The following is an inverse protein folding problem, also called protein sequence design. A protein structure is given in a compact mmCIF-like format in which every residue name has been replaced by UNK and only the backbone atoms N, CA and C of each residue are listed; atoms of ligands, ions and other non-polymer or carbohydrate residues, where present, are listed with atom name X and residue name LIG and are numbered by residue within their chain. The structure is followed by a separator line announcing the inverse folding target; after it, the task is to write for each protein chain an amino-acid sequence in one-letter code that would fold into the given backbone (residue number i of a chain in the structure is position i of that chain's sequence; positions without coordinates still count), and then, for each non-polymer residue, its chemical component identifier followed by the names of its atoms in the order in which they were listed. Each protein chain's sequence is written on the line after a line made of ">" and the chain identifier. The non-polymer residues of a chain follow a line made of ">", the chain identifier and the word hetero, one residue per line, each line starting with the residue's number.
data_IF_576395677242
#
_entry.id   IF_576395677242
#
_cell.length_a   1.000
_cell.length_b   1.000
_cell.length_c   1.000
_cell.angle_alpha   90.00
_cell.angle_beta   90.00
_cell.angle_gamma   90.00
#
_symmetry.space_group_name_H-M   'P 1'
#
loop_
_entity.id
_entity.type
_entity.pdbx_description
1 polymer ?
#
# COMPACT_ATOMS: atom_id res chain seq x y z
N UNK A 1 14.27 -39.44 -47.03
CA UNK A 1 13.33 -39.55 -46.52
C UNK A 1 13.71 -39.75 -45.04
N UNK A 2 14.77 -40.06 -44.45
CA UNK A 2 15.45 -40.09 -43.35
C UNK A 2 15.21 -38.58 -42.33
N UNK A 3 15.26 -37.55 -42.99
CA UNK A 3 15.84 -36.26 -42.40
C UNK A 3 14.39 -35.70 -41.65
N UNK A 4 13.31 -36.05 -42.12
CA UNK A 4 12.16 -35.66 -41.62
C UNK A 4 11.24 -36.67 -40.45
N UNK A 5 11.49 -38.14 -40.36
CA UNK A 5 11.33 -38.89 -39.41
C UNK A 5 11.95 -38.43 -37.55
N UNK A 6 13.24 -37.80 -38.22
CA UNK A 6 14.04 -37.52 -36.61
C UNK A 6 13.65 -36.36 -35.91
N UNK A 7 13.01 -35.34 -36.95
CA UNK A 7 12.68 -33.79 -35.98
C UNK A 7 10.98 -34.21 -35.67
N UNK A 8 10.25 -35.05 -36.36
CA UNK A 8 9.32 -35.98 -35.79
C UNK A 8 9.16 -36.48 -34.87
N UNK A 9 10.19 -36.98 -34.18
CA UNK A 9 10.07 -37.83 -33.57
C UNK A 9 11.02 -37.34 -31.80
N UNK A 10 11.52 -35.95 -32.74
CA UNK A 10 12.07 -35.44 -31.51
C UNK A 10 10.93 -34.55 -31.15
N UNK A 11 10.25 -33.80 -32.13
CA UNK A 11 9.22 -33.40 -31.45
C UNK A 11 8.12 -34.09 -31.21
N UNK A 12 7.48 -35.12 -31.28
CA UNK A 12 6.87 -36.16 -30.77
C UNK A 12 7.08 -36.42 -29.08
N UNK A 13 8.34 -36.77 -28.58
CA UNK A 13 9.34 -36.81 -27.53
C UNK A 13 9.05 -35.40 -26.53
N UNK A 14 9.12 -34.41 -26.81
CA UNK A 14 9.30 -32.78 -26.38
C UNK A 14 7.72 -33.14 -25.95
N UNK A 15 6.16 -33.23 -26.56
CA UNK A 15 5.14 -33.19 -26.19
C UNK A 15 4.46 -33.74 -24.59
N UNK A 16 5.22 -34.98 -24.77
CA UNK A 16 4.70 -35.74 -23.06
C UNK A 16 5.53 -34.81 -22.08
N UNK A 17 6.57 -34.57 -21.88
CA UNK A 17 7.37 -33.92 -21.06
C UNK A 17 6.90 -32.19 -20.21
N UNK A 18 5.89 -32.27 -19.78
CA UNK A 18 5.45 -30.82 -19.78
C UNK A 18 6.35 -30.71 -17.79
N UNK A 19 7.56 -29.68 -17.99
CA UNK A 19 7.80 -29.27 -16.78
C UNK A 19 7.59 -27.96 -16.15
N UNK A 20 7.30 -27.94 -14.87
CA UNK A 20 6.64 -26.40 -14.39
C UNK A 20 7.83 -25.80 -13.67
N UNK A 21 8.04 -24.60 -13.88
CA UNK A 21 8.65 -23.27 -12.54
C UNK A 21 7.43 -23.01 -12.03
N UNK A 22 7.57 -23.30 -10.76
CA UNK A 22 6.42 -22.67 -9.66
C UNK A 22 7.48 -21.52 -9.26
N UNK A 23 7.10 -19.81 -9.22
CA UNK A 23 7.29 -18.92 -8.69
C UNK A 23 6.04 -18.49 -7.57
N UNK A 24 7.07 -18.95 -6.58
CA UNK A 24 6.57 -17.64 -4.99
C UNK A 24 7.18 -16.53 -4.72
N UNK A 25 6.23 -16.05 -5.28
CA UNK A 25 6.80 -14.26 -4.20
C UNK A 25 6.28 -14.44 -2.92
N UNK A 26 7.50 -13.79 -1.85
CA UNK A 26 6.92 -13.55 -0.71
C UNK A 26 7.51 -12.19 -0.10
N UNK A 27 6.83 -11.52 0.70
CA UNK A 27 7.37 -10.60 1.36
C UNK A 27 6.18 -10.70 2.76
N UNK A 28 7.30 -10.83 4.25
CA UNK A 28 6.48 -10.12 5.33
C UNK A 28 5.50 -11.65 5.97
N UNK A 29 5.85 -12.91 4.82
CA UNK A 29 4.72 -14.08 4.79
C UNK A 29 5.25 -15.28 6.45
N UNK A 30 5.73 -14.83 7.31
CA UNK A 30 6.37 -15.62 7.71
C UNK A 30 5.31 -16.95 8.44
N UNK A 31 4.06 -16.44 8.48
CA UNK A 31 3.09 -16.96 9.20
C UNK A 31 2.46 -18.42 8.63
N UNK A 32 2.41 -17.99 6.80
CA UNK A 32 2.29 -18.75 5.78
C UNK A 32 2.95 -19.49 5.12
N UNK A 33 4.34 -19.16 4.64
CA UNK A 33 5.37 -19.31 3.24
C UNK A 33 5.44 -20.79 3.60
N UNK A 34 5.72 -21.50 4.95
CA UNK A 34 6.28 -22.63 5.33
C UNK A 34 4.98 -24.17 4.92
N UNK A 35 4.00 -23.49 5.25
CA UNK A 35 2.54 -24.08 4.64
C UNK A 35 2.76 -24.07 3.02
N UNK A 36 2.64 -23.08 2.21
CA UNK A 36 2.90 -23.02 0.48
C UNK A 36 3.83 -23.77 -0.11
N UNK A 37 5.03 -24.02 1.02
CA UNK A 37 6.22 -24.67 0.80
C UNK A 37 6.17 -26.42 0.61
N UNK A 38 5.91 -26.41 1.87
CA UNK A 38 4.74 -27.95 1.75
C UNK A 38 3.82 -28.66 1.00
N UNK A 39 3.01 -27.88 0.88
CA UNK A 39 2.43 -28.26 -0.56
C UNK A 39 2.64 -28.64 -1.72
N UNK A 40 3.78 -27.41 -1.87
CA UNK A 40 4.47 -27.68 -3.59
C UNK A 40 5.49 -28.90 -3.02
N UNK A 41 5.84 -29.61 -1.81
CA UNK A 41 6.36 -30.56 -1.80
C UNK A 41 6.47 -31.88 -1.91
N UNK A 42 4.13 -31.51 -1.77
CA UNK A 42 3.09 -32.99 -1.45
C UNK A 42 2.83 -33.16 -2.95
N UNK A 43 3.44 -32.24 -4.09
CA UNK A 43 2.80 -33.06 -4.96
C UNK A 43 3.01 -34.39 -5.95
N UNK A 44 2.13 -34.80 -6.28
CA UNK A 44 2.22 -36.41 -6.80
C UNK A 44 2.75 -36.11 -8.48
N UNK A 45 3.08 -34.97 -8.75
CA UNK A 45 3.78 -34.71 -10.60
C UNK A 45 5.57 -34.27 -9.89
N UNK A 46 5.76 -35.22 -10.44
CA UNK A 46 7.46 -34.69 -9.95
C UNK A 46 8.23 -33.39 -10.82
N UNK A 47 7.55 -33.25 -12.00
CA UNK A 47 8.18 -32.72 -13.14
C UNK A 47 8.56 -30.81 -12.74
N UNK A 48 8.65 -30.45 -11.84
CA UNK A 48 8.80 -28.98 -11.43
C UNK A 48 9.74 -28.73 -10.67
N UNK A 49 10.40 -27.42 -10.61
CA UNK A 49 11.01 -26.79 -9.66
C UNK A 49 9.83 -25.38 -9.22
N UNK A 50 10.70 -25.26 -8.10
CA UNK A 50 10.39 -24.09 -7.39
C UNK A 50 11.57 -22.79 -6.80
N UNK A 51 10.80 -21.79 -7.61
CA UNK A 51 11.60 -20.44 -7.32
C UNK A 51 11.11 -19.61 -6.32
N UNK A 52 11.39 -19.91 -5.52
CA UNK A 52 10.98 -18.19 -4.03
C UNK A 52 12.09 -17.33 -4.22
N UNK A 53 11.24 -16.41 -4.45
CA UNK A 53 11.41 -14.99 -4.48
C UNK A 53 11.00 -13.88 -3.03
N UNK A 54 11.88 -13.85 -2.45
CA UNK A 54 11.77 -13.08 -1.39
C UNK A 54 12.04 -11.67 -1.80
N UNK A 55 10.52 -10.84 -1.76
CA UNK A 55 10.81 -9.08 -1.91
C UNK A 55 11.24 -8.29 -0.74
N UNK A 56 12.05 -8.79 -0.50
CA UNK A 56 12.79 -7.79 0.68
C UNK A 56 12.37 -8.15 2.39
N UNK A 57 11.69 -9.30 2.71
CA UNK A 57 11.14 -9.60 3.97
C UNK A 57 11.97 -9.09 5.00
N UNK A 58 11.43 -8.45 6.21
CA UNK A 58 11.76 -8.00 7.39
C UNK A 58 11.62 -8.71 8.58
N UNK A 59 11.01 -9.61 8.26
CA UNK A 59 10.20 -10.87 9.25
C UNK A 59 10.85 -12.33 9.05
N UNK A 60 10.80 -13.13 10.29
CA UNK A 60 11.32 -14.32 10.16
C UNK A 60 11.06 -15.02 8.61
N UNK A 61 10.64 -14.87 7.50
CA UNK A 61 10.66 -15.18 6.18
C UNK A 61 11.44 -16.03 5.77
N UNK A 62 13.17 -15.52 5.61
CA UNK A 62 14.35 -15.82 4.88
C UNK A 62 14.75 -16.93 6.24
N UNK A 63 14.11 -17.15 7.28
CA UNK A 63 14.61 -18.16 8.60
C UNK A 63 13.67 -19.54 8.13
N UNK A 64 12.48 -18.84 8.06
CA UNK A 64 11.53 -20.11 7.43
C UNK A 64 11.58 -20.69 6.22
N UNK A 65 12.20 -20.24 5.37
CA UNK A 65 12.66 -20.67 3.82
C UNK A 65 13.82 -21.43 4.21
N UNK A 66 14.42 -21.05 4.71
CA UNK A 66 16.42 -21.82 4.56
C UNK A 66 16.17 -23.30 4.62
N UNK A 67 15.19 -23.62 5.34
CA UNK A 67 15.73 -25.53 5.79
C UNK A 67 14.89 -26.28 4.16
N UNK A 68 13.93 -25.45 3.28
CA UNK A 68 13.66 -26.07 2.02
C UNK A 68 14.74 -25.70 0.89
N UNK A 69 15.41 -24.73 0.69
CA UNK A 69 16.44 -24.46 0.02
C UNK A 69 17.51 -25.75 -0.13
N UNK A 70 17.75 -26.12 -1.67
CA UNK A 70 18.84 -27.44 -1.97
C UNK A 70 19.30 -26.85 -3.04
N UNK A 71 19.29 -25.60 -3.81
CA UNK A 71 19.71 -25.03 -4.77
C UNK A 71 19.83 -25.42 -6.24
N UNK A 72 18.98 -26.95 -6.43
CA UNK A 72 18.61 -27.28 -7.43
C UNK A 72 16.86 -27.40 -7.95
N UNK A 73 16.40 -27.96 -7.05
CA UNK A 73 14.98 -27.77 -7.20
C UNK A 73 13.93 -27.30 -6.69
N UNK A 74 14.49 -26.53 -5.86
CA UNK A 74 14.27 -25.17 -4.71
C UNK A 74 15.60 -24.06 -4.57
N UNK A 75 15.06 -23.16 -5.24
CA UNK A 75 15.85 -21.68 -5.52
C UNK A 75 15.10 -20.74 -4.89
N UNK A 76 16.00 -20.03 -4.27
CA UNK A 76 15.77 -18.70 -3.75
C UNK A 76 16.65 -17.45 -3.91
N UNK A 77 15.88 -16.56 -4.39
CA UNK A 77 16.41 -15.60 -5.21
C UNK A 77 15.71 -14.45 -3.59
N UNK A 78 16.35 -12.92 -2.84
CA UNK A 78 15.72 -12.17 -2.71
C UNK A 78 16.89 -10.97 -3.05
N UNK A 79 15.62 -10.27 -2.42
CA UNK A 79 16.10 -8.73 -3.13
C UNK A 79 16.59 -7.52 -1.77
N UNK A 80 17.09 -6.64 -1.87
CA UNK A 80 17.53 -5.83 -0.52
C UNK A 80 16.67 -5.44 0.52
N UNK A 81 15.87 -4.83 -0.34
CA UNK A 81 14.30 -4.22 -0.46
C UNK A 81 13.39 -4.51 -0.89
N UNK A 82 11.68 -4.20 -0.58
CA UNK A 82 10.75 -4.45 -1.00
C UNK A 82 10.58 -3.39 -2.56
N UNK A 83 10.91 -4.06 -3.70
CA UNK A 83 10.58 -3.62 -4.87
C UNK A 83 9.36 -4.24 -5.72
N UNK A 84 8.39 -4.94 -5.29
CA UNK A 84 6.72 -5.09 -5.40
C UNK A 84 6.76 -6.50 -6.16
N UNK A 85 5.46 -6.54 -6.32
CA UNK A 85 4.61 -7.79 -6.55
C UNK A 85 5.24 -8.41 -8.01
N UNK A 86 5.11 -7.51 -9.06
CA UNK A 86 5.37 -7.46 -10.53
C UNK A 86 6.72 -7.84 -10.86
N UNK A 87 7.76 -6.95 -9.93
CA UNK A 87 8.92 -7.12 -10.38
C UNK A 87 9.87 -8.41 -9.82
N UNK A 88 9.12 -9.19 -8.17
CA UNK A 88 9.45 -10.16 -8.11
C UNK A 88 8.08 -11.05 -8.62
N UNK A 89 7.75 -11.72 -9.78
CA UNK A 89 7.28 -12.12 -10.87
C UNK A 89 8.30 -11.96 -11.67
N UNK A 90 8.66 -11.33 -12.49
CA UNK A 90 9.38 -10.93 -13.25
C UNK A 90 10.80 -11.37 -12.97
N UNK A 91 11.52 -11.42 -12.28
CA UNK A 91 12.66 -11.70 -11.15
C UNK A 91 12.43 -13.97 -11.24
N UNK A 92 11.85 -14.27 -10.68
CA UNK A 92 10.74 -15.28 -11.13
C UNK A 92 10.99 -15.72 -12.28
N UNK A 93 10.27 -14.99 -13.24
CA UNK A 93 10.34 -15.61 -14.51
C UNK A 93 11.77 -15.62 -15.55
N UNK A 94 12.20 -14.82 -14.81
CA UNK A 94 13.79 -14.95 -15.39
C UNK A 94 14.64 -15.80 -14.97
N UNK A 95 14.53 -16.56 -14.11
CA UNK A 95 15.01 -17.58 -13.26
C UNK A 95 14.27 -18.89 -13.74
N UNK A 96 13.11 -18.57 -14.45
CA UNK A 96 12.79 -20.08 -14.62
C UNK A 96 13.42 -20.75 -15.44
N UNK A 97 13.68 -21.95 -15.68
CA UNK A 97 14.22 -22.77 -16.59
C UNK A 97 13.01 -23.57 -17.62
N UNK A 98 11.75 -23.81 -16.99
CA UNK A 98 10.79 -24.46 -18.12
C UNK A 98 10.04 -23.93 -18.87
N UNK A 99 9.16 -24.33 -19.85
CA UNK A 99 8.69 -23.80 -20.19
C UNK A 99 7.08 -23.50 -19.90
N UNK A 100 6.59 -24.20 -18.52
CA UNK A 100 5.35 -23.89 -18.30
C UNK A 100 5.36 -23.35 -16.98
N UNK A 101 4.91 -21.85 -16.61
CA UNK A 101 4.71 -21.14 -15.37
C UNK A 101 3.47 -21.08 -14.39
N UNK A 102 3.49 -21.57 -13.18
CA UNK A 102 2.37 -21.31 -12.32
C UNK A 102 2.94 -20.65 -11.00
N UNK A 103 2.15 -20.50 -10.68
CA UNK A 103 2.30 -19.11 -9.15
C UNK A 103 1.78 -19.96 -8.11
N UNK A 104 2.53 -19.65 -7.27
CA UNK A 104 2.52 -19.99 -5.36
C UNK A 104 2.26 -18.65 -4.47
N UNK A 105 1.71 -18.11 -4.56
CA UNK A 105 1.39 -16.81 -3.19
C UNK A 105 2.06 -17.63 -1.76
N UNK A 106 2.56 -17.41 -1.46
CA UNK A 106 2.95 -17.59 0.16
C UNK A 106 2.17 -17.91 0.92
N UNK A 107 0.87 -17.40 0.63
CA UNK A 107 -0.10 -17.22 1.64
C UNK A 107 -1.56 -18.76 0.84
N UNK A 108 -1.26 -18.94 0.19
CA UNK A 108 -1.68 -19.71 -0.74
C UNK A 108 -1.65 -21.80 -0.62
N UNK A 109 -1.98 -22.16 -1.19
CA UNK A 109 -1.42 -23.68 -0.71
C UNK A 109 -2.29 -24.59 -2.61
N UNK A 110 -1.55 -25.52 -2.44
CA UNK A 110 -1.91 -26.92 -3.65
C UNK A 110 -2.80 -28.18 -2.91
N UNK A 111 -3.58 -28.45 -3.64
CA UNK A 111 -3.56 -29.82 -3.36
C UNK A 111 -2.58 -30.69 -3.88
N UNK A 112 -2.43 -32.09 -3.64
CA UNK A 112 -1.40 -32.65 -4.29
C UNK A 112 -1.42 -33.01 -5.85
N UNK A 113 -2.70 -33.14 -5.99
CA UNK A 113 -2.62 -33.34 -7.43
C UNK A 113 -2.76 -31.98 -8.52
N UNK A 114 -2.38 -30.96 -7.98
CA UNK A 114 -2.75 -29.58 -8.63
C UNK A 114 -1.55 -29.79 -9.83
N UNK A 115 -0.63 -29.90 -9.98
CA UNK A 115 0.33 -29.69 -11.09
C UNK A 115 0.13 -31.41 -12.08
N UNK A 116 -0.50 -32.04 -11.35
CA UNK A 116 -0.81 -32.90 -12.10
C UNK A 116 -2.09 -32.77 -13.29
N UNK A 117 -2.91 -32.36 -12.87
CA UNK A 117 -4.03 -31.63 -13.17
C UNK A 117 -3.63 -30.56 -14.42
N UNK A 118 -3.01 -29.63 -14.12
CA UNK A 118 -2.41 -28.47 -14.99
C UNK A 118 -1.92 -29.31 -15.81
N UNK A 119 -0.81 -30.15 -16.32
CA UNK A 119 -0.04 -30.92 -16.90
C UNK A 119 -1.01 -31.73 -17.83
N UNK A 120 -2.21 -32.36 -17.99
CA UNK A 120 -2.79 -33.09 -18.14
C UNK A 120 -3.86 -32.03 -18.81
N UNK A 121 -4.44 -30.75 -18.79
CA UNK A 121 -4.97 -30.21 -19.64
C UNK A 121 -4.39 -29.55 -20.65
N UNK A 122 -2.89 -29.19 -20.31
CA UNK A 122 -1.96 -28.31 -21.32
C UNK A 122 -2.03 -29.92 -22.40
N UNK A 123 -1.48 -30.88 -22.30
CA UNK A 123 -1.49 -32.24 -22.73
C UNK A 123 -3.34 -32.20 -24.25
N UNK A 124 -4.07 -32.11 -23.38
CA UNK A 124 -5.32 -32.09 -23.92
C UNK A 124 -5.53 -30.99 -24.97
N UNK A 125 -4.69 -30.11 -24.26
CA UNK A 125 -5.16 -29.19 -25.72
C UNK A 125 -3.37 -27.77 -25.88
N UNK A 126 -3.17 -28.38 -27.06
CA UNK A 126 -2.41 -27.75 -27.73
C UNK A 126 -1.93 -26.18 -27.50
N UNK A 127 -3.44 -26.01 -28.54
CA UNK A 127 -3.46 -24.13 -27.99
C UNK A 127 -3.95 -23.40 -26.43
N UNK A 128 -4.07 -24.29 -25.62
CA UNK A 128 -4.08 -23.60 -24.26
C UNK A 128 -2.41 -22.83 -24.12
N UNK A 129 -2.98 -21.29 -23.83
CA UNK A 129 -2.21 -20.40 -23.71
C UNK A 129 -1.94 -20.53 -22.05
N UNK A 130 -3.19 -20.15 -21.35
CA UNK A 130 -3.18 -21.00 -19.57
C UNK A 130 -3.97 -21.68 -19.57
N UNK A 131 -4.06 -22.40 -18.31
CA UNK A 131 -4.64 -23.76 -17.88
C UNK A 131 -5.02 -23.32 -16.79
N UNK A 132 -6.29 -23.45 -15.94
CA UNK A 132 -6.58 -22.79 -14.53
C UNK A 132 -7.37 -23.93 -14.00
N UNK A 133 -7.59 -24.18 -12.53
CA UNK A 133 -8.03 -24.86 -11.91
C UNK A 133 -9.69 -24.18 -11.31
N UNK A 134 -10.38 -24.66 -10.40
CA UNK A 134 -11.45 -24.58 -9.58
C UNK A 134 -10.55 -23.84 -8.40
N UNK A 135 -11.08 -23.06 -7.61
CA UNK A 135 -10.45 -22.53 -6.12
C UNK A 135 -11.55 -22.66 -5.04
N UNK A 136 -10.45 -22.88 -4.19
CA UNK A 136 -11.19 -22.76 -2.63
C UNK A 136 -11.10 -22.07 -1.89
N UNK A 137 -12.29 -21.34 -1.53
CA UNK A 137 -12.20 -19.39 -0.57
C UNK A 137 -11.96 -20.45 0.77
N UNK A 138 -11.29 -20.23 1.77
CA UNK A 138 -11.09 -20.22 2.83
C UNK A 138 -12.12 -19.26 3.87
N UNK A 139 -12.43 -18.27 3.78
CA UNK A 139 -13.38 -17.62 4.08
C UNK A 139 -14.90 -18.29 3.73
N UNK A 140 -15.49 -19.15 2.89
CA UNK A 140 -16.64 -19.52 2.28
C UNK A 140 -17.03 -20.93 3.24
N UNK A 141 -18.36 -20.40 4.36
CA UNK A 141 -18.81 -21.63 5.12
C UNK A 141 -19.26 -22.67 4.14
N UNK A 142 -19.67 -22.70 2.49
CA UNK A 142 -19.57 -23.53 1.22
C UNK A 142 -18.64 -23.71 1.20
N UNK A 143 -18.36 -25.22 0.56
CA UNK A 143 -17.22 -25.39 0.17
C UNK A 143 -17.10 -25.42 -1.25
N UNK A 144 -16.21 -24.74 -1.38
CA UNK A 144 -15.37 -24.37 -2.98
C UNK A 144 -16.43 -23.85 -3.55
N UNK A 145 -16.19 -22.20 -4.12
CA UNK A 145 -16.11 -21.77 -5.00
C UNK A 145 -15.39 -21.94 -5.97
N UNK A 146 -16.16 -22.28 -7.44
CA UNK A 146 -15.85 -23.38 -8.34
C UNK A 146 -15.63 -21.93 -9.51
N UNK A 147 -14.64 -20.91 -9.17
CA UNK A 147 -13.98 -20.00 -9.99
C UNK A 147 -13.83 -20.54 -11.49
N UNK A 148 -13.83 -21.49 -11.94
CA UNK A 148 -13.31 -21.59 -13.02
C UNK A 148 -14.88 -21.76 -14.14
N UNK A 149 -15.46 -21.91 -13.60
CA UNK A 149 -17.62 -22.28 -14.48
C UNK A 149 -17.35 -20.11 -14.64
N UNK A 150 -17.05 -19.27 -13.85
CA UNK A 150 -17.28 -17.83 -14.23
C UNK A 150 -16.47 -17.46 -15.23
N UNK A 151 -14.91 -17.70 -15.21
CA UNK A 151 -13.52 -17.51 -15.69
C UNK A 151 -13.60 -18.22 -16.93
N UNK A 152 -14.14 -17.63 -17.89
CA UNK A 152 -14.20 -18.01 -19.25
C UNK A 152 -13.15 -17.08 -20.29
N UNK A 153 -11.85 -17.49 -19.55
CA UNK A 153 -10.86 -16.23 -20.47
C UNK A 153 -10.58 -15.06 -19.90
N UNK A 154 -9.32 -14.57 -19.77
CA UNK A 154 -9.17 -13.25 -19.19
C UNK A 154 -10.46 -12.01 -19.63
N UNK A 155 -12.03 -12.39 -19.03
CA UNK A 155 -12.63 -11.35 -19.34
C UNK A 155 -12.76 -10.26 -18.20
N UNK A 156 -12.95 -9.12 -18.51
CA UNK A 156 -13.11 -7.83 -17.89
C UNK A 156 -13.74 -8.84 -16.64
N UNK A 157 -13.58 -8.51 -15.19
CA UNK A 157 -14.48 -8.90 -13.94
C UNK A 157 -14.47 -10.39 -13.60
N UNK A 158 -13.75 -10.88 -13.98
CA UNK A 158 -13.55 -12.41 -13.91
C UNK A 158 -11.74 -12.23 -13.27
N UNK A 159 -11.12 -12.20 -12.47
CA UNK A 159 -10.00 -12.24 -12.36
C UNK A 159 -9.17 -13.47 -11.86
N UNK A 160 -8.90 -14.21 -12.43
CA UNK A 160 -8.57 -15.25 -12.19
C UNK A 160 -6.75 -15.39 -11.04
N UNK A 161 -7.31 -15.96 -10.08
CA UNK A 161 -6.34 -15.87 -8.77
C UNK A 161 -5.27 -16.53 -9.51
N UNK A 162 -3.98 -15.89 -8.78
CA UNK A 162 -2.35 -16.48 -9.09
C UNK A 162 -2.15 -18.10 -8.88
N UNK A 163 -2.78 -18.72 -7.57
CA UNK A 163 -2.85 -19.87 -7.29
C UNK A 163 -3.80 -20.94 -7.95
N UNK A 164 -4.18 -21.00 -8.87
CA UNK A 164 -5.47 -21.26 -9.66
C UNK A 164 -4.74 -21.40 -11.29
N UNK A 165 -3.76 -20.85 -11.77
CA UNK A 165 -2.86 -20.46 -12.55
C UNK A 165 -1.46 -21.41 -13.46
N UNK A 166 -1.71 -21.77 -14.31
CA UNK A 166 -0.52 -22.17 -15.30
C UNK A 166 -0.57 -21.59 -16.37
N UNK A 167 0.35 -21.05 -17.13
CA UNK A 167 0.60 -20.70 -18.19
C UNK A 167 1.64 -21.14 -19.12
N UNK A 168 2.11 -20.91 -20.49
CA UNK A 168 3.09 -21.30 -21.31
C UNK A 168 4.03 -20.08 -20.64
N UNK A 169 5.19 -19.98 -20.74
CA UNK A 169 6.43 -19.12 -20.98
C UNK A 169 6.36 -18.51 -21.88
N UNK A 170 6.52 -17.01 -21.97
CA UNK A 170 6.42 -16.02 -23.01
C UNK A 170 7.64 -14.87 -22.60
N UNK A 171 7.69 -13.85 -23.56
CA UNK A 171 8.29 -12.94 -23.29
C UNK A 171 7.57 -11.22 -22.91
N UNK A 172 6.02 -11.66 -21.97
CA UNK A 172 5.80 -11.02 -21.61
C UNK A 172 5.79 -10.83 -19.97
N UNK A 173 5.80 -9.52 -19.88
CA UNK A 173 5.90 -8.98 -18.15
C UNK A 173 5.10 -8.33 -17.37
N UNK A 174 5.11 -8.92 -16.38
CA UNK A 174 4.19 -8.31 -15.18
C UNK A 174 4.50 -6.69 -15.27
N UNK A 175 3.36 -6.33 -14.83
CA UNK A 175 3.80 -4.57 -14.75
C UNK A 175 4.09 -3.94 -13.07
N UNK A 176 5.14 -3.61 -13.28
CA UNK A 176 6.31 -3.10 -12.07
C UNK A 176 5.42 -1.85 -11.20
N UNK A 177 5.94 -1.90 -10.02
CA UNK A 177 5.39 -0.97 -9.38
C UNK A 177 6.22 0.69 -9.69
N UNK A 178 7.05 0.66 -10.32
CA UNK A 178 7.32 1.97 -10.79
C UNK A 178 6.25 2.31 -12.22
N UNK A 179 6.03 1.34 -13.09
CA UNK A 179 4.97 1.77 -13.60
C UNK A 179 3.27 1.61 -13.40
N UNK A 180 2.89 1.21 -12.78
CA UNK A 180 1.91 1.32 -11.91
C UNK A 180 1.82 0.60 -10.54
N UNK A 181 0.78 1.24 -9.66
CA UNK A 181 0.01 0.43 -8.56
C UNK A 181 -1.36 0.34 -9.04
N UNK A 182 -1.66 -0.77 -8.84
CA UNK A 182 -3.45 -1.26 -9.25
C UNK A 182 -3.88 -2.28 -8.41
N UNK A 183 -4.49 -2.69 -8.41
CA UNK A 183 -5.47 -3.62 -7.84
C UNK A 183 -5.34 -4.82 -8.61
N UNK A 184 -5.86 -4.61 -9.72
CA UNK A 184 -6.34 -5.28 -11.11
C UNK A 184 -4.73 -5.83 -11.83
N UNK A 185 -3.34 -5.99 -11.24
CA UNK A 185 -2.27 -6.15 -11.81
C UNK A 185 -2.31 -7.87 -12.46
N UNK A 186 -3.32 -8.68 -11.86
CA UNK A 186 -3.29 -9.71 -12.57
C UNK A 186 -4.43 -9.82 -13.48
N UNK A 187 -5.29 -9.68 -13.68
CA UNK A 187 -6.05 -8.55 -15.07
C UNK A 187 -5.17 -8.13 -16.11
N UNK A 188 -4.51 -7.58 -15.54
CA UNK A 188 -3.56 -6.62 -16.68
C UNK A 188 -2.72 -7.88 -17.28
N UNK A 189 -1.80 -8.68 -16.68
CA UNK A 189 -1.30 -9.37 -17.03
C UNK A 189 -2.04 -10.86 -18.09
N UNK A 190 -3.07 -11.53 -17.01
CA UNK A 190 -3.86 -12.54 -18.12
C UNK A 190 -4.09 -12.06 -19.29
N UNK A 191 -5.02 -10.46 -19.67
CA UNK A 191 -4.59 -9.81 -20.85
C UNK A 191 -3.75 -10.07 -21.73
N UNK A 192 -2.23 -9.75 -21.79
CA UNK A 192 -1.37 -10.03 -22.58
C UNK A 192 -1.50 -11.84 -23.00
N UNK A 193 -2.07 -12.60 -22.25
CA UNK A 193 -1.87 -13.93 -22.47
C UNK A 193 -2.67 -14.64 -23.24
N UNK A 194 -4.42 -13.55 -23.64
CA UNK A 194 -5.56 -13.78 -24.20
C UNK A 194 -4.92 -13.70 -25.61
N UNK A 195 -4.08 -13.25 -26.46
CA UNK A 195 -3.76 -13.10 -27.20
C UNK A 195 -2.46 -14.07 -27.99
N UNK A 196 -2.65 -15.50 -26.81
CA UNK A 196 -1.30 -16.33 -27.09
C UNK A 196 -1.99 -17.64 -27.34
N UNK A 197 -3.32 -17.75 -27.18
CA UNK A 197 -4.16 -19.14 -27.50
C UNK A 197 -5.08 -18.65 -26.49
N UNK A 198 -5.95 -19.78 -26.13
CA UNK A 198 -7.31 -19.94 -25.63
C UNK A 198 -7.03 -20.80 -24.03
N UNK A 199 -7.94 -20.12 -22.56
CA UNK A 199 -8.06 -20.34 -21.78
C UNK A 199 -8.97 -21.44 -21.36
N UNK A 200 -8.14 -22.43 -20.89
CA UNK A 200 -8.95 -23.91 -20.60
C UNK A 200 -8.81 -24.14 -18.84
N UNK A 201 -9.94 -24.73 -18.76
CA UNK A 201 -10.18 -25.07 -17.30
C UNK A 201 -10.17 -26.72 -17.05
N UNK A 202 -9.20 -27.04 -16.06
CA UNK A 202 -9.18 -28.38 -15.86
C UNK A 202 -10.16 -28.95 -15.25
N UNK A 203 -11.24 -28.29 -14.63
CA UNK A 203 -12.90 -29.26 -14.29
C UNK A 203 -12.97 -29.73 -12.61
N UNK A 204 -11.51 -29.13 -12.01
CA UNK A 204 -11.10 -29.63 -10.75
C UNK A 204 -10.86 -28.35 -9.69
N UNK A 205 -11.33 -27.77 -8.47
CA UNK A 205 -10.75 -27.54 -7.68
C UNK A 205 -9.35 -27.73 -7.05
N UNK A 206 -8.47 -27.60 -6.92
CA UNK A 206 -7.00 -28.20 -6.69
C UNK A 206 -6.31 -27.25 -5.91
N UNK A 207 -6.76 -26.06 -5.75
CA UNK A 207 -6.01 -25.00 -4.98
C UNK A 207 -6.96 -23.91 -4.38
N UNK A 208 -5.94 -23.54 -2.71
CA UNK A 208 -7.15 -22.77 -1.61
C UNK A 208 -6.26 -21.53 -1.73
N UNK A 209 -6.96 -20.02 -1.88
CA UNK A 209 -6.65 -19.25 -1.45
C UNK A 209 -7.28 -18.61 -0.05
N UNK A 210 -6.21 -18.28 0.44
CA UNK A 210 -6.15 -18.21 2.03
C UNK A 210 -6.43 -16.23 2.08
N UNK A 211 -7.48 -16.12 2.63
CA UNK A 211 -7.87 -14.63 3.07
C UNK A 211 -7.09 -14.38 4.49
N UNK A 212 -6.47 -13.06 4.36
CA UNK A 212 -5.89 -12.28 5.59
C UNK A 212 -5.95 -10.64 5.06
N UNK A 213 -5.96 -9.65 6.39
CA UNK A 213 -6.16 -7.93 6.10
C UNK A 213 -5.26 -7.85 5.05
N UNK A 214 -3.71 -8.66 5.21
CA UNK A 214 -2.30 -7.51 4.66
C UNK A 214 -2.38 -8.38 2.62
N UNK A 215 -3.19 -8.88 2.52
CA UNK A 215 -3.53 -8.96 1.29
C UNK A 215 -3.58 -7.77 -0.07
N UNK A 216 -2.58 -7.70 -0.78
CA UNK A 216 -2.29 -6.59 -1.80
C UNK A 216 -3.40 -6.18 -2.33
N UNK A 217 -4.38 -7.14 -2.34
CA UNK A 217 -5.08 -6.18 -3.60
C UNK A 217 -6.04 -5.56 -2.53
N UNK A 218 -6.55 -5.87 -1.11
CA UNK A 218 -7.35 -5.03 -0.25
C UNK A 218 -6.81 -3.73 0.16
N UNK A 219 -5.04 -3.91 0.60
CA UNK A 219 -4.04 -2.79 0.50
C UNK A 219 -4.65 -1.90 -0.47
N UNK A 220 -4.68 -2.09 -1.72
CA UNK A 220 -4.56 -1.08 -2.64
C UNK A 220 -6.19 -0.82 -3.14
N UNK A 221 -6.95 -1.83 -2.73
CA UNK A 221 -8.28 -1.56 -3.21
C UNK A 221 -9.35 -0.31 -1.63
N UNK A 222 -8.63 0.02 -0.86
CA UNK A 222 -9.63 0.56 -0.01
C UNK A 222 -10.02 1.81 -0.20
N UNK A 223 -11.60 1.73 -0.62
CA UNK A 223 -12.57 2.95 -0.50
C UNK A 223 -12.28 4.34 -0.34
N UNK A 224 -11.85 4.52 0.62
CA UNK A 224 -11.22 6.10 1.24
C UNK A 224 -10.26 6.62 1.03
N UNK A 225 -9.78 6.43 -0.14
CA UNK A 225 -8.36 7.34 -0.57
C UNK A 225 -7.36 6.66 0.50
N UNK A 226 -7.34 5.79 0.99
CA UNK A 226 -5.59 5.80 2.10
C UNK A 226 -5.25 4.44 1.65
N UNK A 227 -5.98 3.86 0.57
CA UNK A 227 -5.02 2.69 0.06
C UNK A 227 -3.80 2.55 -0.41
N UNK A 228 -3.26 4.04 -1.08
CA UNK A 228 -1.91 4.02 -1.32
C UNK A 228 -0.96 4.41 -0.03
N UNK A 229 -1.40 4.96 0.98
CA UNK A 229 -0.58 5.44 2.16
C UNK A 229 -0.64 4.71 2.93
N UNK A 230 -1.45 3.15 2.92
CA UNK A 230 -1.20 2.16 3.89
C UNK A 230 -0.12 1.41 2.70
N UNK A 231 -0.08 1.44 1.31
CA UNK A 231 0.59 0.81 0.21
C UNK A 231 1.78 0.94 0.74
N UNK A 232 2.14 2.06 1.28
CA UNK A 232 3.77 2.89 1.04
C UNK A 232 3.98 2.55 2.21
N UNK A 233 3.21 2.58 3.41
CA UNK A 233 3.60 2.06 4.74
C UNK A 233 3.66 0.76 4.75
N UNK A 234 3.32 -0.39 4.44
CA UNK A 234 3.53 -1.38 4.26
C UNK A 234 4.67 -2.46 3.44
N UNK A 235 4.61 -1.49 2.55
CA UNK A 235 5.87 -2.20 1.82
C UNK A 235 6.86 -1.08 1.84
N UNK A 236 7.18 -0.08 2.47
CA UNK A 236 8.19 0.56 3.14
C UNK A 236 8.59 1.75 1.66
N UNK A 237 8.06 2.39 0.79
CA UNK A 237 7.75 2.91 -0.16
C UNK A 237 7.98 4.49 -0.52
N UNK A 238 9.12 5.34 -0.16
CA UNK A 238 8.74 6.85 0.14
C UNK A 238 9.45 7.78 -1.32
N UNK A 239 9.18 6.62 -2.25
CA UNK A 239 8.98 7.51 -3.58
C UNK A 239 7.73 7.57 -4.47
N UNK A 240 7.56 8.79 -5.13
CA UNK A 240 6.32 8.93 -5.90
C UNK A 240 5.75 8.08 -6.41
N UNK A 241 4.75 7.70 -6.79
CA UNK A 241 4.09 6.16 -7.02
C UNK A 241 3.26 6.51 -8.45
N UNK A 242 2.87 6.15 -9.28
CA UNK A 242 1.94 6.14 -10.73
C UNK A 242 0.98 5.02 -10.30
N UNK A 243 -0.49 5.37 -10.10
CA UNK A 243 -1.52 4.83 -9.23
C UNK A 243 -2.73 4.67 -10.03
N UNK A 244 -3.52 3.26 -10.09
CA UNK A 244 -4.66 3.58 -10.49
C UNK A 244 -5.80 4.14 -9.27
N UNK A 245 -6.36 5.15 -9.63
CA UNK A 245 -7.36 5.51 -8.73
C UNK A 245 -8.97 5.60 -8.99
N UNK A 246 -8.91 5.13 -9.76
CA UNK A 246 -10.46 4.44 -10.35
C UNK A 246 -10.05 3.20 -11.53
N UNK A 247 -11.42 2.97 -11.84
CA UNK A 247 -11.32 1.98 -12.96
C UNK A 247 -10.98 2.84 -14.77
N UNK A 248 -11.31 4.36 -14.29
CA UNK A 248 -11.06 5.41 -15.15
C UNK A 248 -9.73 5.99 -15.36
N UNK A 249 -9.39 6.20 -14.02
CA UNK A 249 -8.67 7.69 -13.62
C UNK A 249 -6.72 6.34 -12.91
N UNK A 250 -5.84 7.51 -13.89
CA UNK A 250 -4.69 7.19 -13.47
C UNK A 250 -4.30 8.29 -12.99
N UNK A 251 -3.49 8.47 -11.37
CA UNK A 251 -2.68 9.53 -11.02
C UNK A 251 -1.15 9.46 -11.30
N UNK A 252 -0.43 10.28 -11.52
CA UNK A 252 1.14 10.12 -11.49
C UNK A 252 1.43 11.44 -10.64
N UNK A 253 1.97 11.05 -9.11
CA UNK A 253 2.31 11.63 -8.48
C UNK A 253 3.36 12.89 -8.61
N UNK A 254 4.14 12.54 -9.98
CA UNK A 254 5.20 13.74 -9.99
C UNK A 254 4.74 14.47 -10.71
N UNK A 255 3.67 13.82 -11.62
CA UNK A 255 2.48 15.46 -12.38
C UNK A 255 1.73 15.97 -11.27
N UNK A 256 1.23 15.11 -10.90
CA UNK A 256 -0.02 15.71 -10.12
C UNK A 256 0.83 16.89 -8.98
N UNK A 257 1.92 16.38 -8.29
CA UNK A 257 2.49 17.12 -7.52
C UNK A 257 4.11 17.92 -7.88
N UNK A 258 4.53 18.48 -9.08
CA UNK A 258 5.45 18.82 -9.34
C UNK A 258 5.75 20.15 -8.98
N UNK A 259 4.40 21.20 -8.76
CA UNK A 259 4.47 22.35 -8.15
C UNK A 259 4.89 22.33 -7.24
N UNK A 260 4.94 21.35 -5.81
CA UNK A 260 4.86 21.28 -4.66
C UNK A 260 6.63 21.06 -4.18
N UNK A 261 7.20 19.99 -5.39
CA UNK A 261 8.28 19.95 -4.99
C UNK A 261 9.15 20.88 -5.38
N UNK A 262 9.52 22.03 -5.45
CA UNK A 262 10.15 23.17 -5.91
C UNK A 262 11.41 22.92 -5.09
N UNK A 263 12.32 23.13 -5.10
CA UNK A 263 13.74 23.73 -4.27
C UNK A 263 13.03 24.93 -3.08
N UNK A 264 13.23 24.52 -1.81
CA UNK A 264 12.70 25.48 -0.64
C UNK A 264 13.63 26.87 -1.35
N UNK A 265 13.03 27.80 -1.13
CA UNK A 265 13.63 28.88 -1.50
C UNK A 265 14.48 29.13 -0.20
N UNK A 266 15.75 29.88 -0.45
CA UNK A 266 16.38 29.76 0.81
C UNK A 266 15.15 30.73 1.98
N UNK A 267 15.02 30.09 2.98
CA UNK A 267 14.14 30.71 4.13
C UNK A 267 14.97 31.75 4.43
N UNK A 268 13.64 33.26 4.52
CA UNK A 268 13.94 34.51 4.70
C UNK A 268 14.32 34.45 6.02
N UNK A 269 15.02 35.30 6.90
CA UNK A 269 15.64 34.95 8.43
C UNK A 269 14.87 34.66 9.19
N UNK A 270 13.87 35.48 9.16
CA UNK A 270 12.24 35.24 9.81
C UNK A 270 11.22 34.50 9.99
N UNK A 271 11.72 33.31 9.12
CA UNK A 271 10.61 32.34 8.65
C UNK A 271 10.98 30.99 10.34
N UNK A 272 9.31 30.71 10.25
CA UNK A 272 9.06 30.06 11.58
C UNK A 272 9.63 28.68 11.37
N UNK A 273 9.82 27.96 12.68
CA UNK A 273 9.65 26.11 12.87
C UNK A 273 8.76 25.96 13.28
N UNK A 274 8.03 25.77 12.55
CA UNK A 274 6.78 25.10 13.05
C UNK A 274 6.36 22.82 12.74
N UNK A 275 6.22 23.13 13.91
CA UNK A 275 5.42 21.39 14.11
C UNK A 275 4.18 21.17 14.18
N UNK A 276 4.21 20.55 12.57
CA UNK A 276 2.57 20.00 12.31
C UNK A 276 2.46 18.78 13.11
N UNK A 277 1.60 18.75 14.07
CA UNK A 277 1.05 17.29 14.56
C UNK A 277 -0.13 17.30 14.15
N UNK A 278 -0.48 15.77 13.59
CA UNK A 278 -1.63 15.20 12.89
C UNK A 278 -1.60 14.25 11.64
N UNK A 279 -1.94 15.35 10.85
CA UNK A 279 -2.73 14.66 9.62
C UNK A 279 -2.23 15.99 8.26
N UNK A 280 -1.52 15.56 7.44
CA UNK A 280 -1.22 16.24 5.95
C UNK A 280 -1.64 15.36 5.26
N UNK A 281 -1.79 14.15 4.79
CA UNK A 281 -1.63 13.11 3.62
C UNK A 281 -2.34 13.99 2.28
N UNK A 282 -3.58 14.88 2.23
CA UNK A 282 -3.93 14.90 1.29
C UNK A 282 -4.44 16.92 1.20
N UNK A 283 -3.43 17.61 1.42
CA UNK A 283 -3.94 18.81 1.28
C UNK A 283 -2.24 19.36 1.58
N UNK A 284 -1.30 18.93 -0.03
CA UNK A 284 -0.30 19.99 -0.09
C UNK A 284 -0.13 21.39 -0.64
N UNK A 285 -1.69 21.74 -0.42
CA UNK A 285 -1.76 23.50 -0.32
C UNK A 285 -1.26 24.44 0.95
N UNK A 286 -1.60 22.92 2.47
CA UNK A 286 -0.87 23.64 3.32
C UNK A 286 -0.02 23.99 3.60
N UNK A 287 1.34 22.63 3.17
CA UNK A 287 2.65 22.64 2.81
C UNK A 287 3.36 23.82 1.97
N UNK A 288 2.42 23.88 0.97
CA UNK A 288 2.88 24.97 0.00
C UNK A 288 2.98 26.43 0.82
N UNK A 289 1.76 26.55 1.27
CA UNK A 289 1.32 28.31 1.70
C UNK A 289 2.33 28.46 2.83
N UNK A 290 2.68 27.08 3.83
CA UNK A 290 3.75 27.93 4.48
C UNK A 290 5.17 27.72 4.31
N UNK A 291 5.91 26.98 3.51
CA UNK A 291 6.35 26.76 2.94
C UNK A 291 6.98 28.26 2.04
N UNK A 292 5.66 28.83 0.92
CA UNK A 292 5.96 30.09 0.44
C UNK A 292 6.09 31.31 1.11
N UNK A 293 5.84 31.00 2.14
CA UNK A 293 5.83 32.00 3.38
C UNK A 293 7.16 31.82 4.60
N UNK A 294 8.00 31.34 3.99
CA UNK A 294 9.40 31.29 4.51
C UNK A 294 9.64 30.29 5.60
N UNK A 295 8.26 29.38 6.35
CA UNK A 295 8.50 28.93 7.25
C UNK A 295 9.41 27.24 7.21
N UNK A 296 9.94 26.80 8.32
CA UNK A 296 10.81 25.36 8.47
C UNK A 296 9.38 24.65 8.88
N UNK A 297 9.04 23.28 8.14
CA UNK A 297 7.88 22.51 8.56
C UNK A 297 8.30 20.99 9.20
N UNK A 298 7.73 20.25 10.45
CA UNK A 298 8.26 19.48 10.48
C UNK A 298 7.04 18.75 11.28
N UNK A 299 6.86 17.54 10.89
CA UNK A 299 5.96 16.30 11.03
C UNK A 299 5.72 15.62 12.12
N UNK A 300 4.91 15.38 12.84
CA UNK A 300 4.89 14.53 13.97
C UNK A 300 3.53 13.96 13.69
N UNK A 301 3.70 12.48 12.88
CA UNK A 301 2.16 12.02 12.13
C UNK A 301 1.43 11.20 13.22
N UNK A 302 0.32 11.07 13.20
CA UNK A 302 -0.54 10.28 13.75
C UNK A 302 -0.49 8.51 13.71
N UNK A 303 -0.58 7.83 14.34
CA UNK A 303 -0.67 6.37 14.29
C UNK A 303 -1.38 6.38 13.24
N UNK A 304 -1.40 5.31 12.30
CA UNK A 304 -2.50 4.87 11.19
C UNK A 304 -3.64 4.28 11.67
N UNK A 305 -4.58 4.87 12.53
CA UNK A 305 -5.76 3.97 13.14
C UNK A 305 -6.87 3.70 11.72
N UNK A 306 -6.74 4.93 10.61
CA UNK A 306 -7.67 5.10 9.45
C UNK A 306 -6.39 4.63 7.99
N UNK A 307 -6.93 4.66 7.04
CA UNK A 307 -6.28 4.72 5.63
C UNK A 307 -5.74 6.23 5.30
N UNK A 308 -6.57 7.13 5.86
CA UNK A 308 -5.85 8.45 5.49
C UNK A 308 -4.69 8.86 6.52
N UNK A 309 -4.31 8.62 7.53
CA UNK A 309 -3.00 8.79 8.19
C UNK A 309 -1.68 8.87 7.22
N UNK A 310 -1.50 9.86 7.35
CA UNK A 310 -0.43 10.28 6.87
C UNK A 310 1.14 9.48 6.69
N UNK A 311 1.45 8.98 6.07
CA UNK A 311 2.45 7.78 5.62
C UNK A 311 3.63 9.24 5.41
N UNK A 312 4.88 9.65 6.22
CA UNK A 312 5.87 9.80 5.76
C UNK A 312 6.96 9.24 4.73
N UNK A 313 7.87 9.71 4.15
CA UNK A 313 7.63 11.03 3.76
C UNK A 313 7.06 11.47 2.75
N UNK A 314 6.36 12.36 2.77
CA UNK A 314 5.31 12.94 1.89
C UNK A 314 5.84 13.42 0.70
N UNK A 315 5.44 12.87 -0.38
CA UNK A 315 5.84 12.81 -1.79
C UNK A 315 5.62 14.39 -2.53
N UNK A 316 5.12 15.16 -1.70
CA UNK A 316 5.47 16.40 -2.02
C UNK A 316 6.18 17.59 -0.56
N UNK A 317 6.39 18.51 -0.78
CA UNK A 317 7.39 19.82 0.16
C UNK A 317 8.19 19.30 0.62
N UNK A 318 8.75 20.03 1.33
CA UNK A 318 9.82 19.70 2.44
C UNK A 318 9.78 19.47 3.88
N UNK A 319 8.88 18.79 4.21
CA UNK A 319 8.40 18.67 5.76
C UNK A 319 9.29 17.72 6.57
N UNK A 320 10.06 18.03 7.67
CA UNK A 320 10.93 16.85 7.97
C UNK A 320 10.15 16.08 9.05
N UNK A 321 10.01 14.89 8.84
CA UNK A 321 10.01 13.66 9.59
C UNK A 321 10.06 14.11 11.27
N UNK A 322 9.51 13.76 12.21
CA UNK A 322 9.68 13.76 13.86
C UNK A 322 9.09 12.47 13.60
N UNK A 323 10.18 11.49 14.36
CA UNK A 323 9.69 10.05 14.80
C UNK A 323 9.01 10.03 15.81
N UNK A 324 7.94 9.00 15.89
CA UNK A 324 6.83 8.90 17.26
C UNK A 324 7.70 8.71 18.21
N UNK A 325 7.74 7.65 18.22
CA UNK A 325 8.91 7.19 19.31
C UNK A 325 10.25 7.96 20.25
N UNK A 326 10.72 9.33 19.08
CA UNK A 326 11.85 10.48 19.91
C UNK A 326 11.29 11.64 19.62
N UNK A 327 10.11 11.88 19.52
CA UNK A 327 9.75 13.25 19.64
C UNK A 327 9.92 14.60 20.22
N UNK A 328 9.96 13.98 21.60
CA UNK A 328 10.32 14.42 23.07
C UNK A 328 11.95 14.87 22.63
N UNK A 329 12.86 14.10 22.44
CA UNK A 329 13.67 14.51 22.42
C UNK A 329 14.18 15.33 20.80
N UNK A 330 13.33 15.05 19.58
CA UNK A 330 13.47 15.98 18.50
C UNK A 330 12.63 17.64 18.73
N UNK A 331 12.07 17.59 19.45
CA UNK A 331 11.16 18.66 19.90
C UNK A 331 12.24 19.38 20.39
N UNK A 332 13.04 19.04 21.23
CA UNK A 332 14.62 19.60 22.24
C UNK A 332 15.35 20.59 21.43
N UNK A 333 15.66 19.63 20.31
CA UNK A 333 16.39 19.34 19.05
C UNK A 333 16.19 20.94 18.71
N UNK A 334 15.04 20.34 17.63
CA UNK A 334 14.39 21.06 16.70
C UNK A 334 14.19 22.97 17.10
N UNK A 335 13.58 22.86 18.12
CA UNK A 335 12.61 24.10 19.16
C UNK A 335 11.96 24.80 18.26
N UNK A 336 10.79 24.20 18.47
CA UNK A 336 9.48 25.18 17.07
C UNK A 336 9.28 26.08 18.11
N UNK A 337 9.55 27.08 17.07
CA UNK A 337 8.56 28.15 17.41
C UNK A 337 7.09 28.27 17.52
N UNK A 338 6.04 27.48 16.94
CA UNK A 338 4.98 27.07 17.35
C UNK A 338 4.23 25.48 16.91
N UNK A 339 3.82 24.76 17.86
CA UNK A 339 2.92 23.55 17.16
C UNK A 339 1.76 23.55 16.66
N UNK A 340 1.66 23.61 15.42
CA UNK A 340 0.19 23.48 14.65
C UNK A 340 -0.34 22.00 15.06
N UNK A 341 -1.80 21.98 15.10
CA UNK A 341 -2.45 20.75 15.52
C UNK A 341 -3.45 20.35 14.75
N UNK A 342 -3.19 20.17 13.37
CA UNK A 342 -3.76 19.75 12.73
C UNK A 342 -4.58 18.43 12.26
N UNK A 343 -5.50 18.81 12.95
CA UNK A 343 -6.36 17.61 13.72
C UNK A 343 -7.41 16.68 12.30
N UNK A 344 -7.36 15.52 12.31
CA UNK A 344 -8.72 14.58 12.27
C UNK A 344 -8.79 13.77 13.50
N UNK A 345 -10.05 13.40 13.59
CA UNK A 345 -10.07 12.28 14.58
C UNK A 345 -9.09 11.34 15.20
N UNK A 346 -8.66 10.57 14.33
CA UNK A 346 -7.35 9.96 14.04
C UNK A 346 -5.84 10.44 15.26
N UNK A 347 -5.72 11.71 15.08
CA UNK A 347 -5.30 12.62 15.14
C UNK A 347 -4.83 13.03 16.95
N UNK A 348 -6.13 12.80 17.78
CA UNK A 348 -6.59 13.69 18.92
C UNK A 348 -5.92 12.68 19.99
N UNK A 349 -5.29 11.60 20.13
CA UNK A 349 -4.36 10.74 21.12
C UNK A 349 -3.14 11.87 20.64
N UNK A 350 -2.75 11.36 19.58
CA UNK A 350 -1.03 12.08 19.67
C UNK A 350 -0.68 13.76 20.05
N UNK A 351 -1.89 14.70 19.59
CA UNK A 351 -2.17 16.21 19.95
C UNK A 351 -2.32 16.19 21.00
N UNK A 352 -3.40 15.13 22.45
CA UNK A 352 -3.38 15.53 23.49
C UNK A 352 -1.96 15.04 24.20
N UNK A 353 -1.70 13.83 23.41
CA UNK A 353 0.07 13.93 24.19
C UNK A 353 1.14 15.03 23.84
N UNK A 354 1.19 15.57 23.35
CA UNK A 354 1.89 16.70 22.74
C UNK A 354 1.69 18.01 23.86
N UNK A 355 0.33 18.17 23.56
CA UNK A 355 -0.38 19.44 24.58
C UNK A 355 -0.28 18.80 26.17
N UNK A 356 -0.51 17.70 26.70
CA UNK A 356 0.30 17.75 28.19
C UNK A 356 1.65 17.48 28.79
N UNK A 357 2.52 17.26 27.37
CA UNK A 357 3.80 17.47 27.63
C UNK A 357 3.87 18.54 27.93
N UNK A 358 3.19 19.71 27.95
CA UNK A 358 3.62 20.92 28.53
C UNK A 358 4.89 21.98 28.28
N UNK A 359 4.94 21.48 26.82
CA UNK A 359 6.69 22.24 26.35
C UNK A 359 6.94 23.33 26.39
N UNK A 360 6.15 24.43 26.65
CA UNK A 360 6.26 25.84 27.16
C UNK A 360 5.94 26.15 24.97
N UNK A 361 5.62 25.49 23.92
CA UNK A 361 5.47 26.62 22.97
C UNK A 361 4.43 26.67 22.69
N UNK A 362 4.04 27.61 22.24
CA UNK A 362 2.55 27.74 21.81
C UNK A 362 1.80 27.16 20.77
N UNK A 363 0.62 26.77 20.94
CA UNK A 363 -0.28 25.17 20.61
C UNK A 363 -1.15 25.93 20.27
N UNK A 364 -1.93 25.84 18.58
CA UNK A 364 -2.56 26.02 17.42
C UNK A 364 -3.47 24.78 17.48
N UNK A 365 -4.66 24.94 17.86
CA UNK A 365 -5.86 24.06 17.57
C UNK A 365 -6.25 24.09 16.06
N UNK A 366 -6.66 23.21 15.26
CA UNK A 366 -7.12 22.95 14.57
C UNK A 366 -7.78 21.72 14.02
N UNK A 367 -9.05 21.57 14.53
CA UNK A 367 -9.99 20.54 14.27
C UNK A 367 -10.98 20.30 12.16
N UNK A 368 -10.70 19.30 11.46
CA UNK A 368 -11.37 19.71 10.37
C UNK A 368 -12.61 18.71 10.34
N UNK A 369 -12.81 17.84 11.19
CA UNK A 369 -13.83 17.14 11.15
C UNK A 369 -15.12 17.90 12.39
N UNK A 370 -16.44 17.10 11.85
CA UNK A 370 -17.39 17.51 12.84
C UNK A 370 -16.93 16.58 14.44
N UNK A 371 -17.73 16.75 16.02
CA UNK A 371 -16.83 16.58 17.07
C UNK A 371 -17.81 15.31 17.05
N UNK A 372 -18.46 14.63 16.17
CA UNK A 372 -19.68 13.68 16.39
C UNK A 372 -18.83 12.05 16.48
N UNK A 373 -17.53 11.97 15.56
CA UNK A 373 -17.15 10.85 15.45
C UNK A 373 -16.02 11.12 16.53
N UNK A 374 -15.13 12.27 17.12
CA UNK A 374 -14.82 11.64 18.19
C UNK A 374 -15.11 11.18 19.78
N UNK A 375 -16.79 12.25 19.78
CA UNK A 375 -17.70 11.29 20.76
C UNK A 375 -17.72 9.90 20.57
N UNK A 376 -18.15 9.03 19.27
CA UNK A 376 -18.45 8.26 19.14
C UNK A 376 -17.31 6.86 19.40
N UNK A 377 -15.82 7.36 19.02
CA UNK A 377 -15.13 7.04 19.54
C UNK A 377 -13.99 6.88 20.75
N UNK A 378 -14.82 7.93 22.00
CA UNK A 378 -14.66 7.96 22.96
C UNK A 378 -13.39 9.09 23.07
N UNK A 379 -13.08 9.82 22.25
CA UNK A 379 -12.11 11.05 22.12
C UNK A 379 -12.45 12.50 22.67
N UNK A 380 -13.84 12.70 23.03
CA UNK A 380 -14.10 13.87 23.14
C UNK A 380 -13.36 15.00 24.20
N UNK A 381 -13.56 13.82 25.82
CA UNK A 381 -12.68 14.74 26.58
C UNK A 381 -11.66 15.61 26.17
N UNK A 382 -10.58 14.75 25.52
CA UNK A 382 -9.27 14.82 25.29
C UNK A 382 -9.41 15.69 23.90
N UNK A 383 -10.81 16.09 23.27
CA UNK A 383 -10.76 16.87 22.10
C UNK A 383 -11.25 18.48 22.79
N UNK A 384 -12.05 18.25 23.91
CA UNK A 384 -12.02 19.41 24.89
C UNK A 384 -11.10 19.89 25.37
N UNK A 385 -10.10 19.09 26.42
CA UNK A 385 -9.03 19.65 26.65
C UNK A 385 -7.76 19.91 25.62
N UNK A 386 -7.84 19.74 24.13
CA UNK A 386 -7.15 20.35 23.25
C UNK A 386 -7.90 22.19 22.79
N UNK A 387 -9.05 21.68 22.84
CA UNK A 387 -9.42 22.97 22.33
C UNK A 387 -9.54 24.00 23.59
N UNK A 388 -9.63 23.57 25.10
CA UNK A 388 -9.86 24.30 26.27
C UNK A 388 -8.03 25.25 26.07
N UNK A 389 -7.13 24.38 25.97
CA UNK A 389 -5.79 24.87 26.33
C UNK A 389 -4.80 24.85 25.23
N UNK A 390 -5.53 25.40 23.75
CA UNK A 390 -4.89 26.14 23.17
C UNK A 390 -4.29 27.38 22.92
N UNK A 391 -3.37 27.64 22.51
CA UNK A 391 -3.25 29.09 22.40
C UNK A 391 -3.77 29.64 21.59
N UNK A 392 -3.99 29.39 20.56
CA UNK A 392 -5.24 29.39 19.21
C UNK A 392 -5.72 29.08 18.87
N UNK A 393 -7.33 29.08 18.17
CA UNK A 393 -7.40 28.45 17.41
C UNK A 393 -8.05 28.61 15.75
N UNK A 394 -7.93 27.80 15.04
CA UNK A 394 -8.72 27.66 13.62
C UNK A 394 -9.98 26.74 13.68
N UNK A 395 -10.73 27.34 12.91
CA UNK A 395 -11.97 26.76 12.53
C UNK A 395 -12.50 26.58 11.37
N UNK A 396 -12.94 25.57 10.34
CA UNK A 396 -13.53 25.30 9.31
C UNK A 396 -14.32 26.40 8.97
N UNK A 397 -15.50 26.76 9.60
CA UNK A 397 -16.05 27.43 9.36
C UNK A 397 -16.67 28.32 10.72
N UNK A 398 -17.82 29.31 10.84
CA UNK A 398 -18.58 30.40 11.49
C UNK A 398 -19.61 29.34 12.05
N UNK A 399 -20.21 27.66 11.76
CA UNK A 399 -20.89 26.64 12.00
C UNK A 399 -20.10 26.15 13.07
N UNK A 400 -19.54 25.37 12.76
CA UNK A 400 -18.14 24.88 13.78
C UNK A 400 -17.84 25.62 14.95
N UNK A 401 -17.28 27.31 14.25
CA UNK A 401 -17.00 28.42 15.77
C UNK A 401 -18.08 27.99 16.88
N UNK A 402 -19.25 28.05 16.01
CA UNK A 402 -20.22 28.30 16.93
C UNK A 402 -21.26 27.40 17.55
N UNK A 403 -20.88 25.76 17.06
CA UNK A 403 -21.15 25.01 17.57
C UNK A 403 -20.15 25.21 19.05
N UNK A 404 -18.84 24.73 18.78
CA UNK A 404 -18.26 24.41 20.28
C UNK A 404 -18.03 25.80 21.23
N UNK A 405 -18.19 26.65 20.92
CA UNK A 405 -18.92 27.70 22.14
C UNK A 405 -20.07 27.77 22.82
N UNK A 406 -21.04 27.14 21.90
CA UNK A 406 -22.31 26.89 22.73
C UNK A 406 -21.85 25.68 24.03
N UNK A 407 -20.93 24.72 23.96
CA UNK A 407 -20.42 23.68 24.64
C UNK A 407 -19.53 23.97 25.29
N UNK A 408 -18.47 24.79 25.15
CA UNK A 408 -16.92 24.93 25.53
C UNK A 408 -16.59 26.34 25.89
N UNK A 409 -16.65 27.10 27.19
CA UNK A 409 -16.70 28.18 27.27
C UNK A 409 -15.00 28.70 27.05
N UNK A 410 -15.04 29.74 25.88
CA UNK A 410 -13.65 30.19 25.85
C UNK A 410 -13.24 30.97 27.40
N UNK A 411 -12.99 30.48 28.20
CA UNK A 411 -12.07 31.33 29.56
C UNK A 411 -11.03 31.49 28.99
N UNK A 412 -10.01 31.31 28.43
CA UNK A 412 -8.89 31.75 27.97
C UNK A 412 -8.99 32.90 26.83
N UNK A 413 -9.67 33.26 26.29
CA UNK A 413 -10.22 34.43 25.10
C UNK A 413 -8.73 33.85 23.81
N UNK A 414 -8.37 32.85 23.81
CA UNK A 414 -7.39 32.49 22.78
C UNK A 414 -7.85 33.19 21.60
N UNK A 415 -6.63 34.04 20.56
CA UNK A 415 -6.85 33.99 19.28
C UNK A 415 -7.52 33.07 18.61
N UNK A 416 -8.19 33.51 17.54
CA UNK A 416 -9.44 32.78 16.93
C UNK A 416 -9.89 32.83 15.39
N UNK A 417 -9.09 31.87 14.55
CA UNK A 417 -9.52 32.42 13.04
C UNK A 417 -10.82 31.45 12.38
N UNK A 418 -11.81 31.84 12.00
CA UNK A 418 -12.41 30.74 11.02
C UNK A 418 -11.75 31.22 10.02
N UNK A 419 -11.75 30.16 9.04
CA UNK A 419 -11.98 29.51 7.43
C UNK A 419 -13.32 29.78 6.83
N UNK A 420 -13.29 30.93 5.78
CA UNK A 420 -14.13 30.62 4.78
C UNK A 420 -14.05 29.35 4.03
N UNK A 421 -15.21 28.38 4.24
CA UNK A 421 -14.94 27.25 3.03
C UNK A 421 -15.18 27.35 1.74
N UNK A 422 -15.51 28.69 0.90
CA UNK A 422 -15.66 29.30 -0.34
C UNK A 422 -14.20 29.87 -0.65
N UNK A 423 -13.27 29.82 0.71
CA UNK A 423 -12.13 30.20 -0.22
C UNK A 423 -11.46 29.70 -0.62
N UNK A 424 -10.35 29.90 -1.68
CA UNK A 424 -9.30 29.11 -2.13
C UNK A 424 -8.17 28.56 -1.06
N UNK A 425 -8.09 27.51 -0.60
CA UNK A 425 -7.40 27.47 0.54
C UNK A 425 -5.93 27.73 0.72
N UNK A 426 -4.91 27.90 -0.54
CA UNK A 426 -4.18 28.17 -0.76
C UNK A 426 -4.08 29.96 0.08
N UNK A 427 -5.09 30.44 -0.02
CA UNK A 427 -4.96 31.76 0.35
C UNK A 427 -5.23 32.26 2.22
N UNK A 428 -6.16 31.35 2.35
CA UNK A 428 -6.61 31.16 3.91
C UNK A 428 -5.07 30.46 4.64
N UNK A 429 -4.39 29.72 3.80
CA UNK A 429 -3.06 29.41 4.81
C UNK A 429 -2.05 30.25 4.42
N UNK A 430 -2.20 31.32 3.92
CA UNK A 430 -1.30 32.39 4.16
C UNK A 430 -1.60 33.57 5.14
N UNK A 431 -2.84 33.18 5.45
CA UNK A 431 -3.62 34.27 6.53
C UNK A 431 -3.11 33.64 8.05
N UNK A 432 -2.64 32.06 8.50
CA UNK A 432 -2.24 31.42 9.23
C UNK A 432 -1.39 32.22 9.86
N UNK A 433 -0.13 32.97 9.23
CA UNK A 433 0.51 33.73 10.02
C UNK A 433 0.13 35.06 10.73
N UNK A 434 -0.88 35.49 10.94
CA UNK A 434 -1.72 36.08 11.56
C UNK A 434 -2.05 35.64 12.86
N UNK A 435 -2.25 34.44 13.10
CA UNK A 435 -2.19 34.11 14.37
C UNK A 435 -0.84 34.14 15.47
N UNK A 436 0.03 33.59 14.66
CA UNK A 436 1.75 34.14 15.16
C UNK A 436 1.34 35.60 15.89
N UNK A 437 1.19 36.47 15.27
CA UNK A 437 1.29 37.67 15.96
C UNK A 437 0.50 37.99 16.61
N UNK A 438 -0.80 37.11 16.95
CA UNK A 438 -1.78 37.85 17.69
C UNK A 438 -1.48 36.34 19.72
N UNK A 439 -0.58 35.45 18.35
CA UNK A 439 -0.22 34.17 19.83
C UNK A 439 1.12 35.18 20.86
N UNK A 440 2.21 35.51 20.10
CA UNK A 440 3.59 36.07 20.52
C UNK A 440 2.83 37.33 21.40
N UNK A 441 2.24 38.00 20.08
CA UNK A 441 2.00 39.97 21.76
C UNK A 441 0.94 39.15 22.51
N UNK A 442 0.13 38.22 22.77
CA UNK A 442 0.25 37.75 24.23
C UNK A 442 1.04 37.55 25.27
N UNK A 443 2.46 37.21 24.54
CA UNK A 443 3.33 36.49 25.31
C UNK A 443 4.91 37.83 25.89
N UNK A 444 4.14 38.75 25.56
CA UNK A 444 4.96 40.04 26.13
C UNK A 444 4.05 40.40 26.59
#
# INVERSE_FOLDING_TARGET
>A
MCLNESKNASHMKNKNNIAFSVILPVYNQASFVRRAIKSMMAQTYDNWELIIVNDGSTDRTAEFVASFIDGARVRYISSPENEGLGRAFNRGLDAASNDYITYLPADDFYDGSHLEKMADAFRDNENAAVVFSGIRYDESEEPGVMSWRTCKGAVPGHALQLVQTAHRKTEDRWTEREELVTEDLFIMFWRKLTRRGVFVPTGTATCEWTSHPFQRHKICGERYGGGLNKYRAYYHVSRPLRFRASRYKTVDEKEAYAEYRRPLQTVCGDGLKILIVGELAYNPERIRALEEAGHRLYGLWAKPRFCYSTVGPLPFGQVEDVPYDQWRKRVEEIKPDIIYALLSTSAIDIAHEVLSADTGIPFVWHFKEGPHEAMKDGLWDKLIDLYTYADGRIYLNDETRKWFGLFIPDERKAPQMTLDGDMPKKEVFKDCFLIKQAALGNLI
#
